data_IF_323234205142
#
_entry.id   IF_323234205142
#
_cell.length_a   1.000
_cell.length_b   1.000
_cell.length_c   1.000
_cell.angle_alpha   90.00
_cell.angle_beta   90.00
_cell.angle_gamma   90.00
#
_symmetry.space_group_name_H-M   'P 1'
#
loop_
_entity.id
_entity.type
_entity.pdbx_description
1 polymer ?
#
# COMPACT_ATOMS: atom_id res chain seq x y z
N UNK A 1 -41.85 11.01 -19.23
CA UNK A 1 -41.95 9.84 -18.79
C UNK A 1 -41.14 8.81 -19.19
N UNK A 2 -40.08 8.68 -19.54
CA UNK A 2 -39.27 7.44 -19.90
C UNK A 2 -37.78 6.94 -18.82
N UNK A 3 -38.21 5.73 -18.35
CA UNK A 3 -37.70 4.76 -17.82
C UNK A 3 -35.87 4.89 -18.46
N UNK A 4 -35.09 5.09 -18.09
CA UNK A 4 -33.37 4.64 -18.06
C UNK A 4 -33.21 2.94 -18.32
N UNK A 5 -32.43 2.45 -19.21
CA UNK A 5 -32.12 0.58 -18.67
C UNK A 5 -31.18 1.04 -17.65
N UNK A 6 -30.98 -0.26 -17.11
CA UNK A 6 -30.06 -0.55 -16.37
C UNK A 6 -28.87 -1.31 -16.91
N UNK A 7 -27.44 -0.78 -16.77
CA UNK A 7 -26.23 -1.19 -17.13
C UNK A 7 -25.97 -2.66 -16.52
N UNK A 8 -25.94 -3.65 -17.19
CA UNK A 8 -26.01 -5.65 -16.72
C UNK A 8 -24.46 -5.62 -16.64
N UNK A 9 -24.00 -6.19 -14.78
CA UNK A 9 -22.63 -6.34 -14.49
C UNK A 9 -22.41 -7.71 -15.31
N UNK A 10 -21.25 -7.85 -16.06
CA UNK A 10 -20.72 -9.50 -16.61
C UNK A 10 -20.30 -9.78 -15.01
N UNK A 11 -20.93 -10.13 -14.60
CA UNK A 11 -20.24 -11.68 -13.21
C UNK A 11 -20.58 -12.80 -14.16
N UNK A 12 -19.64 -13.33 -14.17
CA UNK A 12 -18.79 -14.78 -14.90
C UNK A 12 -18.82 -15.70 -14.13
N UNK A 13 -19.75 -16.34 -13.97
CA UNK A 13 -19.86 -17.81 -13.11
C UNK A 13 -19.35 -19.16 -13.75
N UNK A 14 -18.43 -19.96 -13.62
CA UNK A 14 -18.12 -21.02 -14.03
C UNK A 14 -18.97 -22.26 -12.66
N UNK A 15 -19.99 -23.13 -12.89
CA UNK A 15 -20.66 -24.10 -12.20
C UNK A 15 -19.83 -25.37 -12.45
N UNK A 16 -19.21 -25.88 -11.92
CA UNK A 16 -18.69 -27.00 -11.22
C UNK A 16 -19.06 -28.43 -10.79
N UNK A 17 -19.83 -29.02 -11.54
CA UNK A 17 -20.26 -30.33 -10.74
C UNK A 17 -19.47 -31.53 -11.31
N UNK A 18 -20.13 -31.81 -9.85
CA UNK A 18 -18.88 -33.80 -9.84
C UNK A 18 -20.22 -34.87 -9.76
N UNK A 19 -19.80 -36.19 -10.09
CA UNK A 19 -20.00 -37.46 -9.84
C UNK A 19 -19.46 -37.60 -8.53
N UNK A 20 -20.38 -38.31 -7.01
CA UNK A 20 -19.81 -38.90 -5.96
C UNK A 20 -19.67 -40.18 -6.26
N UNK A 21 -18.64 -41.09 -6.65
CA UNK A 21 -18.76 -42.59 -7.00
C UNK A 21 -19.56 -43.09 -5.85
N UNK A 22 -19.81 -44.27 -6.08
CA UNK A 22 -21.12 -44.71 -4.97
C UNK A 22 -21.67 -44.24 -4.22
N UNK A 23 -23.17 -43.40 -4.34
CA UNK A 23 -23.72 -42.45 -3.20
C UNK A 23 -24.09 -42.67 -2.41
N UNK A 24 -24.17 -43.81 -1.87
CA UNK A 24 -24.05 -44.79 -0.51
C UNK A 24 -23.00 -44.26 0.88
N UNK A 25 -21.39 -44.27 0.32
CA UNK A 25 -20.75 -44.05 1.33
C UNK A 25 -20.77 -42.84 1.61
N UNK A 26 -20.93 -41.48 0.80
CA UNK A 26 -20.43 -40.11 1.24
C UNK A 26 -22.18 -39.53 1.64
N UNK A 27 -22.97 -40.25 1.30
CA UNK A 27 -24.91 -39.54 1.51
C UNK A 27 -25.07 -39.76 3.15
N UNK A 28 -24.27 -41.14 3.60
CA UNK A 28 -24.95 -42.44 4.62
C UNK A 28 -24.21 -41.60 5.76
N UNK A 29 -22.98 -40.97 5.50
CA UNK A 29 -21.81 -40.38 6.36
C UNK A 29 -22.40 -39.40 7.35
N UNK A 30 -22.02 -39.44 8.69
CA UNK A 30 -22.17 -38.30 9.53
C UNK A 30 -22.46 -36.63 8.70
N UNK A 31 -23.32 -36.30 9.19
CA UNK A 31 -23.46 -34.26 8.60
C UNK A 31 -21.72 -34.17 8.90
N UNK A 32 -21.41 -33.43 7.79
CA UNK A 32 -20.23 -32.43 7.79
C UNK A 32 -18.81 -33.54 8.08
N UNK A 33 -19.02 -34.58 7.71
CA UNK A 33 -17.82 -35.49 7.89
C UNK A 33 -16.73 -35.22 6.26
N UNK A 34 -17.50 -35.06 5.25
CA UNK A 34 -16.51 -34.42 4.23
C UNK A 34 -16.77 -33.15 3.63
N UNK A 35 -15.55 -33.22 3.02
CA UNK A 35 -15.92 -31.51 2.42
C UNK A 35 -15.44 -31.43 0.83
N UNK A 36 -15.91 -30.78 0.15
CA UNK A 36 -15.64 -30.51 -1.41
C UNK A 36 -14.85 -29.61 -1.33
N UNK A 37 -13.94 -29.20 -1.67
CA UNK A 37 -12.74 -27.96 -2.17
C UNK A 37 -12.18 -27.73 -3.49
N UNK A 38 -12.91 -26.88 -4.44
CA UNK A 38 -11.96 -26.88 -5.58
C UNK A 38 -11.00 -25.58 -5.58
N UNK A 39 -9.88 -26.00 -6.00
CA UNK A 39 -8.48 -24.97 -6.18
C UNK A 39 -8.37 -24.47 -7.13
N UNK A 40 -8.17 -23.41 -7.69
CA UNK A 40 -8.50 -22.88 -8.96
C UNK A 40 -6.90 -21.78 -8.94
N UNK A 41 -5.91 -22.21 -10.11
CA UNK A 41 -4.47 -22.08 -10.34
C UNK A 41 -5.06 -21.35 -11.62
N UNK A 42 -3.90 -20.53 -11.81
CA UNK A 42 -3.28 -20.52 -13.62
C UNK A 42 -2.36 -20.86 -13.84
N UNK A 43 -1.54 -22.23 -12.96
CA UNK A 43 -0.66 -22.99 -13.26
C UNK A 43 -1.52 -24.38 -13.16
N UNK A 44 -0.64 -25.38 -13.72
CA UNK A 44 -1.00 -26.93 -13.40
C UNK A 44 -0.13 -26.84 -12.25
N UNK A 45 -0.76 -27.64 -10.68
CA UNK A 45 -0.76 -27.44 -9.53
C UNK A 45 0.43 -28.53 -9.77
N UNK A 46 1.72 -28.69 -9.09
CA UNK A 46 2.68 -30.04 -8.50
C UNK A 46 2.58 -29.97 -7.50
N UNK A 47 1.45 -31.35 -7.15
CA UNK A 47 0.86 -31.25 -5.55
C UNK A 47 2.11 -32.48 -5.41
N UNK A 48 3.46 -32.81 -5.67
CA UNK A 48 4.17 -33.61 -5.48
C UNK A 48 5.04 -32.64 -4.08
N UNK A 49 5.22 -31.59 -4.62
CA UNK A 49 6.03 -30.40 -3.79
C UNK A 49 5.57 -29.43 -2.74
N UNK A 50 5.45 -29.91 -1.77
CA UNK A 50 5.52 -28.90 -0.48
C UNK A 50 5.91 -27.56 -0.66
N UNK A 51 5.69 -26.33 -1.09
CA UNK A 51 6.66 -25.12 -1.12
C UNK A 51 5.83 -24.27 -2.49
N UNK A 52 4.97 -25.06 -3.69
CA UNK A 52 4.24 -24.32 -4.54
C UNK A 52 3.27 -23.79 -4.75
N UNK A 53 2.36 -24.33 -3.53
CA UNK A 53 1.32 -24.31 -3.35
C UNK A 53 1.26 -22.52 -3.67
N UNK A 54 1.14 -21.78 -3.71
CA UNK A 54 0.97 -20.57 -3.04
C UNK A 54 1.48 -19.80 -4.80
N UNK A 55 1.81 -20.20 -5.57
CA UNK A 55 2.15 -19.45 -6.98
C UNK A 55 1.27 -20.05 -7.91
N UNK A 56 0.88 -19.03 -8.21
CA UNK A 56 -1.26 -19.36 -9.35
C UNK A 56 -2.20 -19.72 -8.93
N UNK A 57 -2.21 -19.68 -7.64
CA UNK A 57 -3.30 -20.13 -6.49
C UNK A 57 -4.24 -18.69 -7.02
N UNK A 58 -5.67 -19.26 -7.55
CA UNK A 58 -6.88 -17.41 -7.39
C UNK A 58 -7.38 -17.61 -6.32
N UNK A 59 -8.07 -18.89 -6.07
CA UNK A 59 -9.04 -19.16 -5.32
C UNK A 59 -9.25 -20.36 -4.67
N UNK A 60 -10.13 -20.67 -3.85
CA UNK A 60 -10.50 -22.17 -2.55
C UNK A 60 -11.75 -21.81 -2.38
N UNK A 61 -12.40 -22.59 -3.36
CA UNK A 61 -14.00 -22.69 -2.76
C UNK A 61 -14.49 -24.04 -2.41
N UNK A 62 -14.89 -23.93 -1.29
CA UNK A 62 -15.59 -25.44 -1.02
C UNK A 62 -17.35 -25.06 -0.24
N UNK A 63 -18.04 -26.51 -0.43
CA UNK A 63 -18.98 -27.26 0.27
C UNK A 63 -18.94 -27.75 0.45
N UNK A 64 -20.20 -28.32 1.99
CA UNK A 64 -20.50 -29.46 2.05
C UNK A 64 -20.90 -30.64 1.67
N UNK A 65 -20.49 -31.82 2.22
CA UNK A 65 -21.07 -33.21 1.54
C UNK A 65 -22.03 -33.22 0.82
N UNK A 66 -23.04 -32.74 1.25
CA UNK A 66 -24.84 -32.17 0.47
C UNK A 66 -24.63 -31.67 -1.22
N UNK A 67 -23.55 -31.16 -1.25
CA UNK A 67 -23.94 -30.12 -2.79
C UNK A 67 -22.64 -31.06 -3.65
N UNK A 68 -23.32 -31.58 -4.49
CA UNK A 68 -22.50 -31.65 -5.87
C UNK A 68 -21.96 -30.95 -6.92
N UNK A 69 -22.21 -29.65 -6.84
CA UNK A 69 -21.59 -28.32 -7.38
C UNK A 69 -21.23 -27.70 -6.56
N UNK A 70 -20.41 -26.41 -7.59
CA UNK A 70 -20.22 -25.44 -6.76
C UNK A 70 -19.86 -24.04 -7.42
N UNK A 71 -20.41 -23.27 -7.57
CA UNK A 71 -20.38 -21.78 -8.09
C UNK A 71 -18.81 -21.38 -8.16
N UNK A 72 -17.98 -21.41 -9.02
CA UNK A 72 -16.70 -20.64 -8.96
C UNK A 72 -16.93 -18.98 -9.80
N UNK A 73 -16.83 -17.75 -8.87
CA UNK A 73 -17.42 -16.61 -9.57
C UNK A 73 -15.73 -15.98 -9.35
N UNK A 74 -15.84 -15.09 -10.34
CA UNK A 74 -14.60 -13.71 -10.81
C UNK A 74 -13.66 -14.34 -11.54
N UNK A 75 -13.99 -15.34 -12.52
CA UNK A 75 -12.32 -16.17 -13.09
C UNK A 75 -13.28 -14.84 -14.35
N UNK A 76 -11.72 -14.51 -15.28
CA UNK A 76 -11.51 -13.49 -15.82
C UNK A 76 -11.50 -14.45 -17.55
N UNK A 77 -12.03 -14.05 -18.08
CA UNK A 77 -12.48 -13.96 -19.43
C UNK A 77 -11.02 -13.86 -20.24
N UNK A 78 -10.77 -14.94 -21.03
CA UNK A 78 -9.66 -15.02 -21.79
C UNK A 78 -8.21 -15.44 -21.27
N UNK A 79 -8.93 -15.91 -19.92
CA UNK A 79 -7.52 -17.04 -19.08
C UNK A 79 -7.45 -18.28 -18.96
N UNK A 80 -6.65 -19.08 -18.99
CA UNK A 80 -6.81 -20.34 -18.53
C UNK A 80 -6.59 -20.94 -17.51
N UNK A 81 -7.34 -21.58 -16.77
CA UNK A 81 -7.46 -21.90 -15.69
C UNK A 81 -7.44 -23.53 -14.87
N UNK A 82 -6.75 -24.09 -14.24
CA UNK A 82 -7.03 -25.45 -14.03
C UNK A 82 -7.11 -25.67 -12.69
N UNK A 83 -8.62 -26.62 -12.10
CA UNK A 83 -9.75 -26.92 -11.42
C UNK A 83 -9.58 -27.94 -11.02
N UNK A 84 -8.87 -27.97 -9.61
CA UNK A 84 -8.53 -29.64 -8.87
C UNK A 84 -9.51 -29.40 -7.81
N UNK A 85 -10.36 -30.73 -7.52
CA UNK A 85 -11.47 -30.44 -6.55
C UNK A 85 -10.84 -31.94 -5.55
N UNK A 86 -10.86 -31.29 -4.62
CA UNK A 86 -10.75 -32.67 -3.63
C UNK A 86 -11.72 -32.37 -2.69
N UNK A 87 -11.54 -33.76 -2.00
CA UNK A 87 -12.89 -34.20 -1.11
C UNK A 87 -11.35 -34.22 0.27
N UNK A 88 -11.67 -33.60 1.23
CA UNK A 88 -11.04 -34.07 2.79
C UNK A 88 -12.26 -34.82 3.80
N UNK A 89 -11.89 -35.54 4.11
CA UNK A 89 -12.38 -36.41 5.22
C UNK A 89 -11.78 -36.03 6.73
N UNK A 90 -12.82 -34.89 7.53
CA UNK A 90 -12.11 -34.33 9.12
C UNK A 90 -12.07 -35.09 9.87
N UNK A 91 -12.94 -36.51 9.68
CA UNK A 91 -12.64 -37.41 10.94
C UNK A 91 -11.17 -38.25 11.00
N UNK A 92 -11.04 -38.66 9.59
CA UNK A 92 -9.54 -39.36 9.73
C UNK A 92 -8.63 -38.01 8.44
N UNK A 93 -8.81 -37.44 8.61
CA UNK A 93 -7.79 -36.04 8.34
C UNK A 93 -7.07 -36.43 6.46
N UNK A 94 -7.56 -37.34 5.99
CA UNK A 94 -7.21 -38.03 4.33
C UNK A 94 -7.60 -36.68 3.62
N UNK A 95 -7.10 -36.66 2.50
CA UNK A 95 -7.60 -35.99 1.42
C UNK A 95 -7.40 -36.48 -0.04
N UNK A 96 -8.35 -36.72 -0.87
CA UNK A 96 -8.08 -37.26 -1.99
C UNK A 96 -8.19 -36.14 -3.22
N UNK A 97 -8.12 -36.28 -4.39
CA UNK A 97 -8.53 -35.45 -5.79
C UNK A 97 -9.11 -35.81 -6.75
N UNK A 98 -9.81 -35.52 -7.30
CA UNK A 98 -10.30 -35.84 -8.97
C UNK A 98 -9.40 -35.05 -9.70
N UNK A 99 -9.64 -36.02 -11.05
CA UNK A 99 -8.56 -35.35 -12.30
C UNK A 99 -8.95 -33.96 -12.57
N UNK A 100 -7.52 -32.73 -12.40
CA UNK A 100 -7.68 -31.42 -12.86
C UNK A 100 -8.53 -31.03 -13.84
N UNK A 101 -9.34 -30.37 -13.95
CA UNK A 101 -10.21 -29.56 -14.97
C UNK A 101 -9.29 -28.43 -15.41
N UNK A 102 -8.86 -28.79 -16.74
CA UNK A 102 -8.69 -27.27 -17.69
C UNK A 102 -9.73 -26.51 -18.02
N UNK A 103 -9.72 -25.36 -17.86
CA UNK A 103 -10.90 -24.29 -18.42
C UNK A 103 -10.31 -22.67 -18.73
N UNK A 104 -10.76 -23.10 -20.50
CA UNK A 104 -10.68 -21.73 -21.31
C UNK A 104 -11.61 -20.52 -21.24
N UNK A 105 -11.91 -19.83 -20.16
CA UNK A 105 -13.16 -18.94 -20.94
C UNK A 105 -13.16 -18.18 -21.66
N UNK A 106 -13.48 -18.39 -22.72
CA UNK A 106 -13.64 -17.74 -24.67
C UNK A 106 -13.92 -16.83 -24.21
N UNK A 107 -13.68 -15.11 -24.74
CA UNK A 107 -14.05 -13.96 -25.47
C UNK A 107 -15.13 -14.61 -26.24
N UNK A 108 -15.88 -13.79 -25.91
CA UNK A 108 -16.84 -13.86 -27.12
C UNK A 108 -16.98 -12.87 -28.26
N UNK A 109 -17.22 -12.88 -29.40
CA UNK A 109 -17.05 -11.79 -30.70
C UNK A 109 -18.26 -10.45 -30.22
N UNK A 110 -17.49 -9.36 -30.49
CA UNK A 110 -17.83 -8.39 -30.38
C UNK A 110 -19.32 -8.22 -30.65
N UNK A 111 -19.80 -7.35 -29.91
CA UNK A 111 -21.18 -6.73 -30.44
C UNK A 111 -20.38 -4.97 -30.42
N UNK A 112 -20.46 -4.79 -31.56
CA UNK A 112 -19.69 -3.19 -31.44
C UNK A 112 -21.10 -2.07 -31.19
N UNK A 113 -20.73 -1.57 -30.05
CA UNK A 113 -20.62 -0.05 -29.65
C UNK A 113 -20.14 0.77 -28.57
N UNK A 114 -19.61 1.59 -28.95
CA UNK A 114 -18.53 2.59 -27.74
C UNK A 114 -17.44 2.23 -27.74
N UNK A 115 -16.61 2.79 -28.05
CA UNK A 115 -15.42 2.74 -27.75
C UNK A 115 -15.15 3.31 -26.23
N UNK A 116 -15.04 2.65 -25.54
CA UNK A 116 -14.74 3.37 -23.73
C UNK A 116 -13.34 3.36 -24.12
N UNK A 117 -13.55 4.91 -24.39
CA UNK A 117 -11.86 5.38 -24.31
C UNK A 117 -11.05 5.04 -23.03
N UNK A 118 -9.90 3.74 -24.15
CA UNK A 118 -9.07 3.26 -23.30
C UNK A 118 -8.14 4.20 -22.62
N UNK A 119 -8.40 4.87 -21.01
CA UNK A 119 -7.73 5.97 -20.49
C UNK A 119 -6.40 6.23 -20.70
N UNK A 120 -5.70 6.60 -21.75
CA UNK A 120 -4.56 6.71 -21.89
C UNK A 120 -3.85 7.15 -19.99
N UNK A 121 -3.13 6.23 -19.75
CA UNK A 121 -2.49 6.07 -18.56
C UNK A 121 -1.67 7.36 -18.63
N UNK A 122 -2.06 8.17 -17.19
CA UNK A 122 -1.76 9.79 -16.99
C UNK A 122 -0.37 9.78 -17.13
N UNK A 123 0.12 10.78 -17.81
CA UNK A 123 1.57 10.95 -17.61
C UNK A 123 2.43 11.39 -17.04
N UNK A 124 3.12 10.62 -15.86
CA UNK A 124 3.94 11.44 -15.07
C UNK A 124 5.09 11.84 -15.52
N UNK A 125 5.55 13.20 -15.27
CA UNK A 125 6.53 13.83 -15.86
C UNK A 125 7.38 13.65 -14.95
N UNK A 126 8.66 14.17 -15.81
CA UNK A 126 10.12 14.20 -14.47
C UNK A 126 10.34 14.90 -13.75
N UNK A 127 10.63 14.60 -12.93
CA UNK A 127 10.77 15.32 -11.83
C UNK A 127 9.51 16.19 -10.80
N UNK A 128 8.43 16.18 -11.64
CA UNK A 128 7.02 16.84 -11.32
C UNK A 128 6.24 15.79 -10.17
N UNK A 129 5.84 16.66 -9.13
CA UNK A 129 5.09 16.19 -8.32
C UNK A 129 3.40 16.62 -8.90
N UNK A 130 2.71 14.80 -8.84
CA UNK A 130 1.35 14.93 -9.28
C UNK A 130 0.41 13.87 -8.12
N UNK A 131 -0.92 14.74 -8.19
CA UNK A 131 -1.61 14.16 -6.94
C UNK A 131 -2.30 13.29 -7.86
N UNK A 132 -2.97 12.01 -7.72
CA UNK A 132 -3.92 11.17 -7.79
C UNK A 132 -5.16 10.56 -6.77
N UNK A 133 -5.97 10.66 -7.36
CA UNK A 133 -7.91 10.41 -6.66
C UNK A 133 -7.86 8.65 -6.71
N UNK A 134 -7.55 7.65 -5.89
CA UNK A 134 -8.16 6.11 -6.18
C UNK A 134 -9.54 6.28 -6.01
N UNK A 135 -10.59 5.67 -6.75
CA UNK A 135 -11.96 5.83 -6.64
C UNK A 135 -12.38 4.74 -5.17
N UNK A 136 -13.07 5.46 -4.62
CA UNK A 136 -13.93 4.19 -3.83
C UNK A 136 -14.39 3.05 -3.92
N UNK A 137 -13.46 1.96 -4.57
CA UNK A 137 -13.34 0.45 -5.06
C UNK A 137 -12.72 -0.08 -4.77
N UNK A 138 -12.30 -0.99 -4.00
CA UNK A 138 -11.43 -2.02 -3.68
C UNK A 138 -11.30 -2.91 -5.11
N UNK A 139 -9.41 -2.64 -5.17
CA UNK A 139 -8.59 -2.70 -6.55
C UNK A 139 -8.97 -1.60 -7.49
N UNK A 140 -9.59 -1.10 -7.71
CA UNK A 140 -9.37 0.22 -8.50
C UNK A 140 -8.16 0.91 -8.21
N UNK A 141 -7.59 0.87 -9.49
CA UNK A 141 -6.38 0.97 -10.16
C UNK A 141 -6.43 2.14 -11.30
N UNK A 142 -5.43 2.62 -10.74
CA UNK A 142 -4.68 4.22 -11.67
C UNK A 142 -3.42 4.02 -12.28
N UNK A 143 -3.02 4.09 -13.68
CA UNK A 143 -2.14 3.65 -14.50
C UNK A 143 -1.20 4.80 -14.45
N UNK A 144 0.21 5.08 -14.45
CA UNK A 144 0.82 6.59 -15.11
C UNK A 144 1.77 5.47 -15.83
N UNK A 145 2.19 6.46 -16.47
CA UNK A 145 3.17 6.33 -17.62
C UNK A 145 4.37 7.05 -17.53
N UNK A 146 5.49 6.80 -17.47
CA UNK A 146 6.98 7.31 -17.11
C UNK A 146 7.79 6.90 -18.28
N UNK A 147 8.11 7.91 -19.17
CA UNK A 147 9.27 8.05 -20.06
C UNK A 147 10.37 8.31 -19.91
N UNK A 148 11.31 7.34 -20.00
CA UNK A 148 12.96 7.30 -19.87
C UNK A 148 13.46 7.76 -21.05
N UNK A 149 14.19 9.34 -20.97
CA UNK A 149 14.94 9.58 -22.39
C UNK A 149 15.84 8.68 -23.00
N UNK A 150 16.71 8.29 -23.95
CA UNK A 150 18.08 8.31 -23.94
C UNK A 150 18.96 8.61 -23.37
N UNK A 151 18.98 9.95 -23.24
CA UNK A 151 19.93 11.00 -22.32
C UNK A 151 20.10 10.89 -20.72
N UNK A 152 19.07 10.31 -20.65
CA UNK A 152 18.72 10.25 -18.57
C UNK A 152 19.22 8.15 -18.48
N UNK A 153 19.76 7.98 -19.12
CA UNK A 153 20.04 6.51 -19.17
C UNK A 153 21.79 6.09 -18.22
N UNK A 154 22.26 7.42 -17.76
CA UNK A 154 23.68 7.67 -17.64
C UNK A 154 23.25 6.76 -15.87
N UNK A 155 22.52 7.07 -15.38
CA UNK A 155 22.37 6.79 -14.24
C UNK A 155 21.46 5.16 -14.11
N UNK A 156 20.92 4.77 -15.23
CA UNK A 156 20.28 3.28 -14.87
C UNK A 156 19.13 3.27 -13.97
N UNK A 157 18.54 4.53 -13.95
CA UNK A 157 18.18 4.18 -12.28
C UNK A 157 16.46 5.23 -12.45
N UNK A 158 15.64 4.95 -11.74
CA UNK A 158 14.24 5.82 -11.99
C UNK A 158 13.60 5.51 -10.18
N UNK A 159 13.75 7.00 -9.56
CA UNK A 159 13.47 7.08 -8.56
C UNK A 159 11.85 7.18 -8.51
N UNK A 160 10.63 6.63 -8.37
CA UNK A 160 9.67 7.04 -8.10
C UNK A 160 9.45 6.82 -6.40
N UNK A 161 8.45 7.84 -6.29
CA UNK A 161 8.25 7.97 -4.51
C UNK A 161 6.38 8.19 -4.95
N UNK A 162 6.09 7.60 -3.59
CA UNK A 162 4.31 7.43 -3.56
C UNK A 162 4.14 8.03 -2.01
N UNK A 163 3.66 8.95 -2.02
CA UNK A 163 2.93 9.06 -0.62
C UNK A 163 1.46 8.54 -0.14
N UNK A 164 0.93 7.72 -0.12
CA UNK A 164 -0.38 7.55 0.35
C UNK A 164 -0.51 8.06 1.45
N UNK A 165 -1.74 9.06 1.36
CA UNK A 165 -2.15 9.93 2.00
C UNK A 165 -3.33 9.69 2.59
N UNK A 166 -4.52 8.42 2.90
CA UNK A 166 -4.89 7.74 3.31
C UNK A 166 -5.43 6.57 3.21
N UNK A 167 -4.94 5.89 4.33
CA UNK A 167 -5.44 3.85 3.83
C UNK A 167 -4.12 3.63 3.46
N UNK A 168 -4.36 2.10 2.73
CA UNK A 168 -3.22 1.18 2.29
C UNK A 168 -3.23 1.36 1.09
N UNK A 169 -2.54 1.43 0.25
CA UNK A 169 -2.07 1.66 -1.30
C UNK A 169 -1.45 0.28 -2.11
N UNK A 170 -1.53 -0.46 -3.06
CA UNK A 170 -0.34 -1.05 -3.59
C UNK A 170 0.23 -0.57 -5.44
N UNK A 171 2.04 -0.64 -5.05
CA UNK A 171 2.40 -0.23 -6.18
C UNK A 171 2.80 -1.56 -7.09
N UNK A 172 2.71 -1.18 -8.30
CA UNK A 172 2.98 -2.43 -9.50
C UNK A 172 3.86 -1.21 -10.68
N UNK A 173 4.83 -2.07 -10.71
CA UNK A 173 5.88 -1.48 -11.36
C UNK A 173 5.73 -2.30 -12.83
N UNK A 174 5.66 -1.97 -14.29
CA UNK A 174 5.67 -2.80 -15.47
C UNK A 174 6.83 -2.40 -16.40
N UNK A 175 7.23 -3.00 -17.27
CA UNK A 175 7.87 -2.42 -18.73
C UNK A 175 7.46 -3.38 -19.59
N UNK A 176 6.88 -2.59 -20.59
CA UNK A 176 6.40 -3.75 -21.98
C UNK A 176 5.37 -4.38 -21.46
N UNK A 177 4.39 -4.27 -20.10
CA UNK A 177 3.42 -4.95 -20.19
C UNK A 177 3.68 -5.87 -19.03
N UNK A 178 4.77 -6.41 -18.95
CA UNK A 178 5.61 -7.18 -18.10
C UNK A 178 5.42 -6.46 -16.59
N UNK A 179 5.26 -7.28 -15.61
CA UNK A 179 5.19 -6.94 -14.34
C UNK A 179 6.71 -7.31 -13.97
N UNK A 180 7.47 -5.80 -13.18
CA UNK A 180 8.34 -5.96 -13.22
C UNK A 180 9.02 -6.29 -11.31
N UNK A 181 7.55 -5.56 -10.59
CA UNK A 181 7.74 -5.60 -9.18
C UNK A 181 6.30 -5.05 -8.79
N UNK A 182 5.97 -5.49 -7.71
CA UNK A 182 4.66 -5.45 -6.68
C UNK A 182 4.90 -5.28 -5.60
N UNK A 183 4.44 -4.25 -5.12
CA UNK A 183 5.12 -4.09 -3.18
C UNK A 183 3.82 -5.04 -2.27
N UNK A 184 3.91 -5.05 -1.09
CA UNK A 184 3.24 -5.30 0.14
C UNK A 184 2.20 -3.82 -0.12
N UNK A 185 0.96 -3.76 0.11
CA UNK A 185 0.31 -2.92 1.32
C UNK A 185 0.97 -1.28 1.86
N UNK A 186 0.73 -0.77 1.46
CA UNK A 186 1.44 0.64 2.61
C UNK A 186 0.31 1.49 2.59
N UNK A 187 0.53 2.18 3.81
CA UNK A 187 0.34 3.71 4.09
C UNK A 187 1.14 4.61 4.00
N UNK A 188 1.49 6.14 3.83
CA UNK A 188 2.44 7.03 4.13
C UNK A 188 3.31 6.70 3.05
N UNK A 189 4.36 7.59 3.22
CA UNK A 189 5.68 7.68 2.65
C UNK A 189 6.73 6.78 1.91
N UNK A 190 6.30 6.25 0.62
CA UNK A 190 7.80 5.48 0.15
C UNK A 190 8.44 6.51 -0.55
N UNK A 191 9.81 5.22 -1.07
CA UNK A 191 10.67 5.12 -2.09
C UNK A 191 10.79 3.72 -2.92
N UNK A 192 10.49 3.67 -4.02
CA UNK A 192 10.84 2.78 -4.87
C UNK A 192 11.95 3.12 -5.87
N UNK A 193 12.95 2.37 -5.80
CA UNK A 193 14.20 2.52 -6.99
C UNK A 193 14.07 1.22 -7.86
N UNK A 194 13.88 1.83 -8.82
CA UNK A 194 14.06 1.08 -10.35
C UNK A 194 15.03 1.01 -11.11
N UNK A 195 15.93 -0.24 -10.72
CA UNK A 195 16.99 -0.18 -11.67
C UNK A 195 17.53 -1.02 -12.50
N UNK A 196 18.37 -0.80 -13.64
CA UNK A 196 18.64 -1.21 -14.74
C UNK A 196 17.54 -0.83 -15.66
N UNK A 197 17.25 0.53 -15.41
CA UNK A 197 16.65 0.93 -16.23
C UNK A 197 17.22 1.55 -18.02
N UNK A 198 16.15 1.22 -19.29
CA UNK A 198 16.88 1.79 -20.16
C UNK A 198 16.10 2.97 -20.77
N UNK A 199 15.89 3.28 -22.01
CA UNK A 199 14.68 3.93 -22.80
C UNK A 199 13.97 3.13 -22.94
N UNK A 200 12.86 3.78 -22.70
CA UNK A 200 11.51 3.68 -23.27
C UNK A 200 10.49 4.00 -22.15
N UNK A 201 9.34 3.22 -21.65
CA UNK A 201 8.38 3.27 -20.86
C UNK A 201 7.93 2.43 -19.64
N UNK A 202 7.94 2.64 -18.47
CA UNK A 202 7.72 1.95 -17.57
C UNK A 202 5.95 2.77 -17.02
N UNK A 203 5.24 1.96 -16.40
CA UNK A 203 3.77 2.15 -16.00
C UNK A 203 4.37 1.39 -15.20
N UNK A 204 3.54 3.02 -13.78
CA UNK A 204 3.14 3.00 -12.74
C UNK A 204 2.32 2.41 -12.44
N UNK A 205 1.50 1.34 -11.84
CA UNK A 205 -0.19 0.71 -11.55
C UNK A 205 -0.36 1.02 -9.84
N UNK A 206 -1.12 2.32 -9.33
CA UNK A 206 -1.33 2.65 -8.12
C UNK A 206 -2.93 1.20 -7.28
N UNK A 207 -2.39 0.22 -6.72
CA UNK A 207 -3.80 0.15 -6.67
C UNK A 207 -4.72 0.35 -5.03
N UNK A 208 -5.72 0.45 -5.10
CA UNK A 208 -6.71 0.94 -3.60
C UNK A 208 -6.90 -0.26 -3.36
N UNK A 209 -6.29 -0.90 -1.63
CA UNK A 209 -6.91 -1.78 -1.16
C UNK A 209 -7.95 -1.84 -0.49
N UNK A 210 -8.36 -0.91 -0.12
CA UNK A 210 -9.48 -0.64 0.79
C UNK A 210 -11.16 0.09 0.22
N UNK A 211 -12.17 -0.03 0.61
CA UNK A 211 -13.32 0.26 -0.77
C UNK A 211 -13.61 1.95 -0.05
N UNK A 212 -12.59 2.70 0.53
CA UNK A 212 -13.02 4.61 0.57
C UNK A 212 -12.07 5.21 -0.53
N UNK A 213 -12.38 6.08 -0.75
CA UNK A 213 -11.42 6.93 -1.80
C UNK A 213 -10.20 7.11 -1.34
N UNK A 214 -9.19 7.61 -1.78
CA UNK A 214 -7.99 7.85 -1.58
C UNK A 214 -6.80 8.36 -2.38
N UNK A 215 -6.27 9.49 -1.62
CA UNK A 215 -4.97 10.86 -2.30
C UNK A 215 -3.70 9.95 -1.91
N UNK A 216 -3.32 10.32 -2.98
CA UNK A 216 -1.85 9.54 -3.31
C UNK A 216 -0.95 10.84 -3.92
N UNK A 217 0.48 11.16 -3.47
CA UNK A 217 1.29 12.08 -3.63
C UNK A 217 2.30 10.67 -4.97
N UNK A 218 2.26 11.51 -5.82
CA UNK A 218 3.72 10.60 -6.64
C UNK A 218 4.44 11.52 -7.54
N UNK A 219 5.59 11.33 -7.07
CA UNK A 219 6.93 11.94 -7.96
C UNK A 219 8.10 10.63 -8.62
N UNK A 220 8.42 10.96 -10.09
CA UNK A 220 9.52 9.95 -10.48
C UNK A 220 9.86 10.92 -11.47
N UNK A 221 11.90 10.38 -11.01
CA UNK A 221 12.46 11.25 -11.65
C UNK A 221 13.77 10.14 -11.63
N UNK A 222 14.59 10.13 -13.22
CA UNK A 222 15.80 9.79 -13.06
C UNK A 222 17.21 10.44 -12.49
N UNK A 223 16.93 11.81 -11.85
CA UNK A 223 17.09 12.39 -10.60
C UNK A 223 17.06 12.80 -9.99
N UNK A 224 17.26 11.26 -8.85
CA UNK A 224 17.14 11.36 -7.45
C UNK A 224 17.25 12.27 -6.44
N UNK A 225 17.81 13.03 -6.52
CA UNK A 225 18.47 14.48 -5.62
C UNK A 225 17.74 15.39 -5.92
N UNK A 226 16.58 15.33 -7.27
CA UNK A 226 15.90 16.54 -7.39
C UNK A 226 14.17 16.32 -6.71
N UNK A 227 14.51 15.12 -5.50
CA UNK A 227 13.50 14.60 -4.81
C UNK A 227 12.76 16.02 -4.07
N UNK A 228 11.43 16.65 -4.05
CA UNK A 228 10.79 17.54 -3.19
C UNK A 228 10.60 17.22 -1.74
N UNK A 229 11.04 15.96 -1.54
CA UNK A 229 11.07 15.26 0.27
C UNK A 229 12.29 15.20 1.10
N UNK A 230 12.22 15.16 2.38
CA UNK A 230 13.93 15.42 2.30
C UNK A 230 14.40 13.82 3.29
N UNK A 231 15.68 14.12 3.12
CA UNK A 231 16.48 12.72 2.97
C UNK A 231 16.58 12.69 4.98
N UNK A 232 15.49 11.91 5.30
CA UNK A 232 14.98 11.56 6.95
C UNK A 232 15.89 10.19 6.90
N UNK A 233 16.79 10.38 8.37
CA UNK A 233 17.38 9.30 9.21
C UNK A 233 16.35 8.16 8.79
N UNK A 234 17.20 6.63 8.63
CA UNK A 234 16.42 5.41 8.65
C UNK A 234 15.90 5.81 10.43
N UNK A 235 15.86 5.77 11.20
CA UNK A 235 15.30 6.21 12.87
C UNK A 235 15.08 7.51 12.40
N UNK A 236 13.68 7.78 12.48
CA UNK A 236 12.79 8.42 12.44
C UNK A 236 12.15 9.03 13.95
N UNK A 237 12.36 8.26 15.10
CA UNK A 237 12.20 8.27 16.04
C UNK A 237 12.38 10.41 16.98
N UNK A 238 11.27 10.27 17.23
CA UNK A 238 11.38 10.98 18.59
C UNK A 238 11.51 10.96 19.86
N UNK A 239 12.47 11.34 20.98
CA UNK A 239 12.82 10.90 22.42
C UNK A 239 12.59 12.37 23.09
N UNK A 240 11.72 11.79 24.11
CA UNK A 240 11.63 12.97 25.71
C UNK A 240 12.55 12.49 26.03
N UNK A 241 13.42 13.31 26.35
CA UNK A 241 14.96 12.91 27.41
C UNK A 241 14.49 13.94 28.76
N UNK A 242 13.69 14.91 28.34
CA UNK A 242 13.37 15.58 29.97
C UNK A 242 11.92 16.41 30.18
N UNK A 243 11.35 15.79 31.21
CA UNK A 243 10.09 16.51 31.48
C UNK A 243 10.31 17.10 32.51
N UNK A 244 8.80 17.90 32.98
CA UNK A 244 8.19 18.87 33.98
C UNK A 244 6.79 18.58 33.69
N UNK A 245 6.28 19.12 35.17
CA UNK A 245 5.31 19.98 35.07
C UNK A 245 4.64 20.75 34.25
N UNK A 246 5.63 21.17 33.87
CA UNK A 246 5.09 23.03 32.39
C UNK A 246 6.46 22.81 31.16
N UNK A 247 6.87 21.45 31.16
CA UNK A 247 7.54 21.08 29.97
C UNK A 247 8.27 20.00 29.41
N UNK A 248 8.51 19.93 28.44
CA UNK A 248 9.25 18.88 27.72
C UNK A 248 10.19 18.85 26.70
N UNK A 249 11.00 18.22 26.87
CA UNK A 249 12.47 18.22 26.05
C UNK A 249 12.17 17.16 25.20
N UNK A 250 12.67 17.89 23.92
CA UNK A 250 12.24 16.49 22.27
C UNK A 250 13.59 16.70 21.70
N UNK A 251 13.86 15.50 21.59
CA UNK A 251 14.95 15.09 20.69
C UNK A 251 15.03 14.37 19.54
N UNK A 252 15.72 14.32 18.16
CA UNK A 252 15.22 13.71 17.35
C UNK A 252 17.13 13.52 16.49
N UNK A 253 16.55 13.05 15.74
CA UNK A 253 17.80 12.84 14.54
C UNK A 253 17.98 13.50 13.37
N UNK A 254 18.72 14.33 12.67
CA UNK A 254 18.55 15.41 11.82
C UNK A 254 18.38 14.41 10.32
N UNK A 255 17.93 15.11 9.47
CA UNK A 255 18.12 14.89 7.82
C UNK A 255 19.16 14.74 7.62
N UNK A 256 19.42 14.62 6.37
CA UNK A 256 21.11 14.48 5.59
C UNK A 256 20.81 15.47 5.03
N UNK A 257 20.02 16.46 4.17
CA UNK A 257 19.83 17.52 3.73
C UNK A 257 20.75 18.85 4.12
N UNK A 258 21.09 19.73 3.31
CA UNK A 258 21.96 20.29 3.62
C UNK A 258 21.49 21.96 4.57
N UNK A 259 20.25 21.41 4.00
CA UNK A 259 19.49 22.92 4.71
C UNK A 259 18.11 22.15 5.36
N UNK A 260 17.44 22.53 6.33
CA UNK A 260 16.03 21.44 6.56
C UNK A 260 15.33 22.15 7.50
N UNK A 261 14.37 22.76 7.54
CA UNK A 261 13.39 23.15 8.78
C UNK A 261 12.86 22.11 9.30
N UNK A 262 12.24 22.21 10.66
CA UNK A 262 11.62 21.20 11.44
C UNK A 262 10.64 21.76 12.45
N UNK A 263 9.21 21.22 11.99
CA UNK A 263 7.97 22.08 12.97
C UNK A 263 7.68 21.01 13.52
N UNK A 264 7.53 21.59 15.19
CA UNK A 264 6.65 20.75 16.07
C UNK A 264 5.63 21.21 16.27
N UNK A 265 4.10 20.22 15.95
CA UNK A 265 2.85 20.58 16.29
C UNK A 265 2.67 19.71 17.66
N UNK A 266 1.76 20.55 18.27
CA UNK A 266 1.48 20.12 19.78
C UNK A 266 -0.10 20.37 19.60
N UNK A 267 -0.72 19.19 20.12
CA UNK A 267 -2.33 18.40 21.00
C UNK A 267 -1.99 18.37 21.89
N UNK A 268 -3.45 18.85 23.06
CA UNK A 268 -3.91 18.17 24.24
C UNK A 268 -4.67 16.92 23.94
N UNK A 269 -4.39 15.88 24.62
CA UNK A 269 -5.39 14.46 24.35
C UNK A 269 -6.23 14.22 25.21
N UNK A 270 -7.50 14.09 25.32
CA UNK A 270 -8.24 13.68 26.37
C UNK A 270 -7.92 12.12 26.72
N UNK A 271 -9.10 11.70 27.47
CA UNK A 271 -8.46 10.37 27.95
C UNK A 271 -9.23 9.35 27.21
N UNK A 272 -9.99 9.40 26.41
CA UNK A 272 -10.47 8.75 25.02
C UNK A 272 -9.56 8.24 24.22
N UNK A 273 -8.41 7.49 24.85
CA UNK A 273 -6.94 7.83 23.72
C UNK A 273 -7.20 6.79 22.57
N UNK A 274 -7.86 5.87 22.95
CA UNK A 274 -8.08 4.61 21.67
C UNK A 274 -8.73 4.74 20.73
N UNK A 275 -10.57 5.51 21.15
CA UNK A 275 -11.03 5.75 19.87
C UNK A 275 -10.60 6.84 19.01
N UNK A 276 -9.47 7.79 19.74
CA UNK A 276 -8.90 8.86 18.94
C UNK A 276 -8.12 8.50 18.29
N UNK A 277 -6.96 7.62 18.56
CA UNK A 277 -5.84 7.04 17.82
C UNK A 277 -6.48 6.14 16.75
N UNK A 278 -7.27 5.27 16.33
CA UNK A 278 -8.12 4.69 15.50
C UNK A 278 -8.96 5.29 14.57
N UNK A 279 -9.68 6.67 14.74
CA UNK A 279 -10.38 7.33 14.08
C UNK A 279 -9.92 8.22 13.51
N UNK A 280 -8.75 9.25 13.89
CA UNK A 280 -8.82 10.75 13.29
C UNK A 280 -7.43 10.66 12.09
N UNK A 281 -6.85 9.98 12.04
CA UNK A 281 -5.49 9.76 11.15
C UNK A 281 -6.59 10.13 9.34
N UNK A 282 -6.65 11.28 9.17
CA UNK A 282 -7.21 11.82 7.94
C UNK A 282 -5.56 12.78 7.86
N UNK A 283 -5.18 11.64 6.32
CA UNK A 283 -4.50 12.41 5.31
C UNK A 283 -3.41 12.40 5.92
N UNK A 284 -2.27 11.54 5.57
CA UNK A 284 -0.65 11.66 5.84
C UNK A 284 0.00 12.40 5.26
N UNK A 285 -0.36 13.41 4.18
CA UNK A 285 0.33 14.08 3.38
C UNK A 285 0.73 15.25 3.74
N UNK A 286 -0.71 15.90 4.56
CA UNK A 286 -0.74 17.22 4.66
C UNK A 286 0.11 17.57 6.34
N UNK A 287 0.59 16.62 6.98
CA UNK A 287 1.61 16.67 8.16
C UNK A 287 0.80 17.47 9.65
N UNK A 288 0.47 16.57 10.83
CA UNK A 288 -0.35 17.38 11.54
C UNK A 288 -1.99 17.29 11.28
N UNK A 289 -2.59 16.46 12.86
CA UNK A 289 -3.85 17.01 12.82
C UNK A 289 -4.99 17.92 12.46
N UNK A 290 -5.63 18.15 12.36
CA UNK A 290 -6.31 19.19 12.08
C UNK A 290 -6.78 20.22 13.09
N UNK A 291 -6.39 19.50 14.33
CA UNK A 291 -6.67 20.45 15.97
C UNK A 291 -5.20 20.08 16.55
N UNK A 292 -3.81 20.12 16.00
CA UNK A 292 -2.63 20.64 16.36
C UNK A 292 -2.78 21.85 16.02
N UNK A 293 -1.89 22.47 17.34
CA UNK A 293 -1.20 23.56 17.61
C UNK A 293 0.44 24.09 16.72
N UNK A 294 1.26 25.11 16.07
CA UNK A 294 2.56 25.33 16.09
C UNK A 294 2.91 25.59 17.15
N UNK A 295 4.18 24.45 17.65
CA UNK A 295 5.20 25.12 18.87
C UNK A 295 5.95 26.23 18.18
N UNK A 296 6.38 25.57 17.07
CA UNK A 296 7.82 26.39 16.26
C UNK A 296 8.60 26.04 15.42
N UNK A 297 9.51 26.30 14.62
CA UNK A 297 10.42 25.60 13.77
C UNK A 297 11.77 26.06 13.90
N UNK A 298 12.34 24.91 14.10
CA UNK A 298 13.58 25.09 13.81
C UNK A 298 14.85 25.15 12.97
N UNK A 299 15.06 25.75 12.06
CA UNK A 299 16.45 25.99 10.78
C UNK A 299 17.29 25.18 11.37
N UNK A 300 17.95 23.88 10.61
CA UNK A 300 19.59 23.53 10.75
C UNK A 300 19.96 23.20 9.32
N UNK A 301 21.56 23.34 9.53
CA UNK A 301 22.33 23.58 7.93
C UNK A 301 22.55 22.04 8.56
N UNK A 302 22.85 20.97 7.33
CA UNK A 302 23.53 19.91 7.39
C UNK A 302 24.88 20.19 7.73
N UNK A 303 25.30 18.94 7.38
CA UNK A 303 27.39 19.00 8.19
C UNK A 303 27.32 19.44 6.70
N UNK A 304 28.88 20.03 6.85
CA UNK A 304 29.96 20.32 5.90
C UNK A 304 30.30 19.18 5.60
N UNK A 305 30.98 19.57 4.17
CA UNK A 305 31.66 17.89 3.58
C UNK A 305 32.93 17.51 4.58
N UNK A 306 33.17 19.01 5.60
CA UNK A 306 34.71 19.00 6.49
C UNK A 306 34.23 18.04 7.84
N UNK A 307 33.26 17.88 8.00
CA UNK A 307 31.81 17.82 10.00
C UNK A 307 31.96 16.26 9.34
N UNK A 308 31.24 15.87 8.51
CA UNK A 308 31.00 14.17 7.72
C UNK A 308 32.40 13.37 7.79
N UNK A 309 33.69 14.10 7.67
CA UNK A 309 35.21 13.66 7.59
C UNK A 309 35.19 13.42 9.00
N UNK A 310 34.95 14.17 10.23
CA UNK A 310 35.31 14.31 11.37
C UNK A 310 34.22 13.14 12.41
N UNK A 311 33.25 12.09 12.10
CA UNK A 311 32.70 11.66 12.51
C UNK A 311 32.24 12.28 13.72
N UNK A 312 32.44 13.64 13.96
CA UNK A 312 32.09 14.25 15.11
C UNK A 312 30.47 15.23 15.45
N UNK A 313 29.47 14.65 15.04
CA UNK A 313 28.34 15.22 15.28
C UNK A 313 27.44 14.20 15.01
N UNK A 314 26.88 13.27 16.32
CA UNK A 314 25.71 12.93 16.03
C UNK A 314 24.58 13.27 15.98
N UNK A 315 23.70 13.50 14.25
CA UNK A 315 23.07 14.97 14.21
C UNK A 315 21.90 15.28 15.28
N UNK A 316 21.85 15.42 16.42
CA UNK A 316 20.71 15.24 17.02
C UNK A 316 20.59 16.61 17.37
N UNK A 317 19.36 17.14 17.12
CA UNK A 317 18.17 18.14 17.30
C UNK A 317 17.57 18.39 18.95
N UNK A 318 17.44 18.91 19.55
CA UNK A 318 16.66 19.14 20.99
C UNK A 318 16.22 20.57 20.61
N UNK A 319 14.83 20.59 21.84
CA UNK A 319 14.22 21.55 21.54
C UNK A 319 13.24 20.94 22.97
N UNK A 320 12.99 22.69 23.97
CA UNK A 320 12.20 22.15 25.15
C UNK A 320 11.02 22.88 24.92
N UNK A 321 9.71 22.75 25.01
CA UNK A 321 8.41 22.98 24.73
C UNK A 321 8.35 23.01 25.98
N UNK A 322 7.36 24.55 25.74
CA UNK A 322 7.50 25.02 27.29
C UNK A 322 5.74 25.98 27.39
N UNK A 323 5.10 25.38 28.82
CA UNK A 323 3.87 26.22 28.74
C UNK A 323 2.70 24.70 29.21
N UNK A 324 3.23 24.27 29.18
CA UNK A 324 2.72 22.66 29.41
C UNK A 324 1.56 22.77 31.04
N UNK A 325 0.72 21.72 31.00
CA UNK A 325 -0.48 21.74 31.76
C UNK A 325 0.43 20.99 32.82
N UNK A 326 0.02 20.71 34.04
CA UNK A 326 0.59 19.19 34.54
C UNK A 326 -0.27 18.84 34.82
N UNK A 327 -0.29 16.93 34.76
CA UNK A 327 -1.00 16.15 35.26
C UNK A 327 -1.60 15.97 33.60
N UNK A 328 -1.36 16.21 32.30
CA UNK A 328 -1.61 16.21 31.11
C UNK A 328 -0.93 15.07 30.17
N UNK A 329 -1.42 15.14 28.97
CA UNK A 329 -1.13 13.81 28.02
C UNK A 329 -1.12 15.27 26.50
N UNK A 330 -0.27 15.45 26.05
CA UNK A 330 0.17 15.77 24.93
C UNK A 330 0.53 15.11 23.89
N UNK A 331 0.37 15.35 22.36
CA UNK A 331 1.00 14.47 21.36
C UNK A 331 1.64 15.41 20.74
N UNK A 332 2.72 15.16 19.80
CA UNK A 332 3.84 16.36 19.37
C UNK A 332 4.13 15.28 17.97
N UNK A 333 3.54 16.13 16.93
CA UNK A 333 3.93 16.21 15.55
C UNK A 333 5.37 16.55 15.07
N UNK A 334 6.03 16.29 13.85
CA UNK A 334 7.33 16.57 13.92
C UNK A 334 7.32 16.25 12.57
N UNK A 335 7.49 17.42 11.62
CA UNK A 335 7.45 17.77 10.39
C UNK A 335 9.13 17.95 9.61
N UNK A 336 9.47 17.66 8.83
CA UNK A 336 11.04 18.44 8.29
C UNK A 336 10.51 18.70 6.75
N UNK A 337 11.05 19.57 6.64
CA UNK A 337 10.74 19.99 4.89
C UNK A 337 12.40 20.67 4.53
N UNK A 338 13.24 20.14 3.68
CA UNK A 338 13.84 20.57 2.65
C UNK A 338 13.88 22.09 2.64
N UNK A 339 14.43 23.07 3.22
CA UNK A 339 14.19 24.83 2.56
C UNK A 339 14.92 25.22 0.76
N UNK A 340 15.81 24.32 0.77
CA UNK A 340 16.71 24.53 -0.86
C UNK A 340 15.74 24.48 -2.07
N UNK A 341 14.85 23.77 -1.50
CA UNK A 341 14.21 23.19 -2.82
C UNK A 341 12.95 24.01 -3.21
N UNK A 342 12.43 24.26 -4.60
CA UNK A 342 11.73 25.02 -5.14
C UNK A 342 10.01 24.77 -5.07
N UNK A 343 10.02 23.42 -4.69
CA UNK A 343 8.76 22.90 -4.31
C UNK A 343 8.68 21.84 -3.23
N UNK A 344 9.25 22.35 -2.23
CA UNK A 344 10.09 21.28 -1.09
C UNK A 344 8.63 20.78 -0.24
N UNK A 345 8.78 19.29 0.16
CA UNK A 345 7.51 19.03 0.61
C UNK A 345 7.81 18.47 2.17
N UNK A 346 6.86 18.26 3.17
CA UNK A 346 7.34 18.05 4.56
C UNK A 346 6.90 16.42 4.75
N UNK A 347 7.97 16.15 5.36
CA UNK A 347 7.59 14.55 5.74
C UNK A 347 7.73 14.02 7.59
N UNK A 348 7.13 13.65 7.64
CA UNK A 348 6.56 13.13 9.38
C UNK A 348 7.86 12.16 9.89
N UNK A 349 8.14 12.66 11.13
CA UNK A 349 8.70 11.66 12.19
C UNK A 349 7.96 10.70 12.85
N UNK A 350 7.91 9.68 13.15
CA UNK A 350 7.37 9.19 14.47
C UNK A 350 6.56 10.10 15.48
N UNK A 351 5.66 10.31 15.85
CA UNK A 351 4.55 10.99 16.54
C UNK A 351 5.17 10.22 18.02
N UNK A 352 5.40 11.10 19.26
CA UNK A 352 5.79 11.59 20.26
C UNK A 352 4.30 11.86 21.35
N UNK A 353 4.06 10.80 22.48
CA UNK A 353 3.17 11.86 23.30
C UNK A 353 3.86 11.53 24.82
N UNK A 354 3.99 12.84 25.44
CA UNK A 354 4.27 13.60 26.70
C UNK A 354 3.40 13.59 27.72
N UNK A 355 3.11 12.76 28.79
CA UNK A 355 2.30 13.19 29.75
C UNK A 355 3.39 13.90 31.38
N UNK A 356 3.06 15.30 31.46
CA UNK A 356 3.28 16.06 31.93
C UNK A 356 3.59 15.02 33.64
N UNK A 357 4.49 16.14 34.68
CA UNK A 357 4.18 15.54 35.95
C UNK A 357 2.91 16.33 36.55
N UNK A 358 3.01 15.80 37.41
CA UNK A 358 1.62 16.01 38.45
C UNK A 358 1.87 17.48 39.16
N UNK A 359 2.99 17.65 39.25
CA UNK A 359 3.05 19.03 40.24
C UNK A 359 4.64 19.14 39.95
N UNK A 360 4.76 20.86 39.76
CA UNK A 360 5.86 21.54 39.63
C UNK A 360 5.72 21.65 41.67
#
# INVERSE_FOLDING_TARGET
PYDAPGEQKEIREFTLSWIVGELSLYSTAEANRYRFCAIVSRKVPDWAVCGELNEGLESIHCVLQTNNSMIIQKLRSGKRYFITLFVRDSLHGSTSSYETLEVNLRKNPEKNHMEVKKEEGKLLHDGVLETGTLPAKKAATIDYQFVVSSNATQSGKVLLIVHACDGYVRMSVYRNGKLLKRSEPFSGFRRFLVVNVRSGQLRFQIANDDPRTKSVHLWASTQAEKSPYPKLPEDTSVKVVRRSCSTATLQWLRSADEHAEYCIYMRRENANYLEELVSKVNNLCEGGLESSNLVGCYSHRGPTLEALLRDDSVGLIETTVVGLEPAKTYRFDLLATPLQRLHAQSLPYRTVWVRTGNSC
#
